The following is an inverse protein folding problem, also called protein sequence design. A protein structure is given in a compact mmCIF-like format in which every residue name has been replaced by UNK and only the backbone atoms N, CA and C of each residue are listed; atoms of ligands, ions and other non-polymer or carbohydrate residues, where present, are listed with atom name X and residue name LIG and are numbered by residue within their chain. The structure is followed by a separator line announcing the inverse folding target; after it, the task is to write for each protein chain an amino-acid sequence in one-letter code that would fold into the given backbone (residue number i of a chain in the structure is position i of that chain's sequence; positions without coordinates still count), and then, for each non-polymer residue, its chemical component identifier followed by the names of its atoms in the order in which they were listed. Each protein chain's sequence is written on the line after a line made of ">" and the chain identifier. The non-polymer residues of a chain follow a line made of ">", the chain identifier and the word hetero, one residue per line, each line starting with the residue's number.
data_IF_605871882265
#
_entry.id   IF_605871882265
#
_cell.length_a   1.000
_cell.length_b   1.000
_cell.length_c   1.000
_cell.angle_alpha   90.00
_cell.angle_beta   90.00
_cell.angle_gamma   90.00
#
_symmetry.space_group_name_H-M   'P 1'
#
loop_
_entity.id
_entity.type
_entity.pdbx_description
1 polymer ?
#
# COMPACT_ATOMS: atom_id res chain seq x y z
N UNK A 1 -30.98 -25.18 -14.23
CA UNK A 1 -30.31 -23.84 -14.25
C UNK A 1 -29.87 -23.30 -13.04
N UNK A 2 -28.01 -23.80 -12.93
CA UNK A 2 -27.26 -23.77 -11.41
C UNK A 2 -27.24 -22.11 -11.44
N UNK A 3 -27.58 -22.20 -10.23
CA UNK A 3 -27.98 -20.65 -9.70
C UNK A 3 -26.22 -20.40 -9.52
N UNK A 4 -25.26 -19.01 -10.27
CA UNK A 4 -23.84 -18.95 -9.95
C UNK A 4 -24.20 -18.82 -8.61
N UNK A 5 -23.27 -19.73 -7.76
CA UNK A 5 -22.42 -19.22 -6.63
C UNK A 5 -22.20 -17.70 -6.05
N UNK A 6 -22.67 -17.09 -5.43
CA UNK A 6 -22.02 -15.87 -4.85
C UNK A 6 -21.34 -16.21 -3.88
N UNK A 7 -19.63 -16.60 -4.95
CA UNK A 7 -18.66 -16.52 -4.15
C UNK A 7 -18.32 -15.52 -3.33
N UNK A 8 -18.49 -16.12 -1.95
CA UNK A 8 -18.44 -14.86 -0.58
C UNK A 8 -17.19 -14.94 -0.28
N UNK A 9 -16.35 -13.28 -0.32
CA UNK A 9 -15.11 -13.02 -0.42
C UNK A 9 -14.34 -13.20 0.78
N UNK A 10 -13.28 -13.97 1.08
CA UNK A 10 -12.90 -13.69 2.20
C UNK A 10 -12.83 -12.74 3.08
N UNK A 11 -13.73 -12.03 4.29
CA UNK A 11 -14.04 -10.92 4.78
C UNK A 11 -12.58 -10.49 5.21
N UNK A 12 -11.71 -11.00 5.83
CA UNK A 12 -10.02 -10.79 5.73
C UNK A 12 -9.56 -10.33 4.54
N UNK A 13 -9.70 -11.05 3.38
CA UNK A 13 -8.99 -10.32 2.19
C UNK A 13 -9.69 -9.14 1.56
N UNK A 14 -11.04 -8.98 2.04
CA UNK A 14 -11.60 -7.85 1.66
C UNK A 14 -11.50 -6.61 2.50
N UNK A 15 -10.48 -7.04 4.00
CA UNK A 15 -9.81 -6.31 4.84
C UNK A 15 -8.65 -5.53 4.12
N UNK A 16 -7.98 -6.56 3.78
CA UNK A 16 -6.86 -6.11 3.29
C UNK A 16 -6.55 -5.36 2.14
N UNK A 17 -7.69 -5.29 1.33
CA UNK A 17 -7.70 -4.77 -0.25
C UNK A 17 -8.17 -3.14 0.62
N UNK A 18 -9.21 -3.71 0.63
CA UNK A 18 -9.61 -1.86 1.57
C UNK A 18 -8.43 -1.51 2.48
N UNK A 19 -7.65 -1.86 3.03
CA UNK A 19 -6.65 -1.29 3.63
C UNK A 19 -6.03 -0.66 2.95
N UNK A 20 -5.53 -1.53 1.76
CA UNK A 20 -4.77 -0.59 0.44
C UNK A 20 -5.23 0.09 0.09
N UNK A 21 -6.52 0.61 -0.36
CA UNK A 21 -7.38 1.65 -1.11
C UNK A 21 -7.10 2.74 -0.32
N UNK A 22 -7.38 2.51 1.15
CA UNK A 22 -7.38 3.44 2.07
C UNK A 22 -5.64 4.26 1.95
N UNK A 23 -4.71 3.58 2.01
CA UNK A 23 -3.37 3.53 1.95
C UNK A 23 -3.28 4.32 0.64
N UNK A 24 -3.59 3.79 -0.72
CA UNK A 24 -3.97 4.53 -1.88
C UNK A 24 -4.51 6.16 -1.84
N UNK A 25 -5.18 6.17 -1.60
CA UNK A 25 -6.04 7.49 -0.97
C UNK A 25 -5.73 8.38 -0.12
N UNK A 26 -4.62 7.67 1.08
CA UNK A 26 -3.46 8.71 1.70
C UNK A 26 -2.36 9.13 1.27
N UNK A 27 -1.87 8.00 0.15
CA UNK A 27 -0.59 8.43 -0.42
C UNK A 27 -0.77 9.72 -1.69
N UNK A 28 -1.96 9.23 -1.92
CA UNK A 28 -2.60 10.61 -3.01
C UNK A 28 -2.39 12.29 -2.28
N UNK A 29 -3.12 12.30 -0.80
CA UNK A 29 -3.04 12.93 -0.29
C UNK A 29 -2.22 13.65 0.18
N UNK A 30 -1.16 12.83 0.98
CA UNK A 30 -0.11 13.32 1.37
C UNK A 30 1.40 13.78 0.27
N UNK A 31 1.15 13.63 -1.00
CA UNK A 31 1.94 13.07 -2.09
C UNK A 31 1.27 14.37 -2.97
N UNK A 32 0.25 14.55 -3.45
CA UNK A 32 -0.05 15.84 -4.12
C UNK A 32 -1.15 16.51 -3.68
N UNK A 33 -2.25 15.97 -2.76
CA UNK A 33 -3.18 17.24 -2.33
C UNK A 33 -2.70 18.27 -1.63
N UNK A 34 -2.19 17.78 -0.41
CA UNK A 34 -0.69 18.24 0.66
C UNK A 34 -0.20 19.64 -0.07
N UNK A 35 0.91 19.07 -0.92
CA UNK A 35 1.82 19.41 -1.49
C UNK A 35 1.28 20.58 -2.28
N UNK A 36 0.21 20.00 -3.08
CA UNK A 36 -0.27 21.46 -4.00
C UNK A 36 -0.70 22.33 -2.99
N UNK A 37 -1.38 21.96 -2.20
CA UNK A 37 -2.01 22.94 -1.40
C UNK A 37 -0.90 24.17 -0.66
N UNK A 38 0.10 23.65 0.30
CA UNK A 38 1.01 24.62 0.16
C UNK A 38 1.74 24.96 -0.50
N UNK A 39 1.75 24.42 -2.00
CA UNK A 39 2.48 25.49 -3.29
C UNK A 39 1.84 26.36 -2.81
N UNK A 40 0.53 26.34 -3.55
CA UNK A 40 -0.61 27.40 -3.71
C UNK A 40 -0.72 28.16 -2.95
N UNK A 41 -0.38 28.11 -1.54
CA UNK A 41 -0.66 29.16 -0.11
C UNK A 41 0.56 29.47 -0.22
N UNK A 42 1.57 29.21 -0.59
CA UNK A 42 3.41 29.98 -0.65
C UNK A 42 3.50 30.67 -1.97
N UNK A 43 2.56 31.09 -2.59
CA UNK A 43 3.03 31.49 -3.79
C UNK A 43 3.63 30.85 -4.87
N UNK A 44 3.84 29.47 -4.40
CA UNK A 44 4.93 29.00 -5.70
C UNK A 44 4.34 28.23 -6.65
N UNK A 45 4.80 27.74 -7.51
CA UNK A 45 4.35 26.90 -8.94
C UNK A 45 3.54 25.43 -7.52
N UNK A 46 2.63 25.27 -8.53
CA UNK A 46 2.04 24.13 -7.73
C UNK A 46 2.27 22.62 -8.10
N UNK A 47 3.21 22.54 -8.63
CA UNK A 47 4.31 20.75 -8.32
C UNK A 47 5.73 21.27 -7.85
N UNK A 48 5.48 22.38 -7.61
CA UNK A 48 7.16 22.00 -6.93
C UNK A 48 7.46 21.15 -5.79
N UNK A 49 6.34 20.71 -4.62
CA UNK A 49 6.80 20.16 -3.46
C UNK A 49 5.88 18.54 -4.00
N UNK A 50 5.55 18.29 -5.64
CA UNK A 50 4.77 16.84 -5.67
C UNK A 50 5.85 15.87 -5.81
N UNK A 51 6.05 14.76 -4.94
CA UNK A 51 7.04 13.62 -5.05
C UNK A 51 5.93 12.87 -5.72
N UNK A 52 6.91 12.14 -7.37
CA UNK A 52 6.41 11.76 -8.19
C UNK A 52 6.95 10.40 -8.19
N UNK A 53 5.95 9.47 -7.49
CA UNK A 53 6.30 7.35 -7.37
C UNK A 53 4.68 7.01 -8.03
N UNK A 54 5.16 5.61 -8.47
CA UNK A 54 4.61 4.76 -8.70
C UNK A 54 3.81 3.76 -7.83
N UNK A 55 4.12 3.85 -6.87
CA UNK A 55 3.21 2.99 -5.20
C UNK A 55 2.08 3.36 -5.30
N UNK A 56 1.03 4.40 -5.16
CA UNK A 56 -0.30 4.17 -5.50
C UNK A 56 -0.63 3.45 -6.22
N UNK A 57 -0.30 3.09 -7.80
CA UNK A 57 -0.54 2.19 -8.80
C UNK A 57 -0.28 0.74 -8.20
N UNK A 58 1.02 0.80 -7.66
CA UNK A 58 1.26 -0.97 -7.03
C UNK A 58 0.41 -1.04 -6.15
N UNK A 59 0.00 -0.15 -5.51
CA UNK A 59 -0.81 -0.62 -4.18
C UNK A 59 -2.14 -1.01 -4.53
N UNK A 60 -2.69 -0.03 -5.65
CA UNK A 60 -3.80 -0.14 -6.23
C UNK A 60 -3.89 -2.04 -7.12
N UNK A 61 -2.61 -2.08 -7.49
CA UNK A 61 -2.93 -3.29 -8.20
C UNK A 61 -2.84 -4.63 -7.62
N UNK A 62 -2.18 -4.54 -6.33
CA UNK A 62 -2.05 -5.33 -4.56
C UNK A 62 -3.74 -5.36 -4.36
N UNK A 63 -4.24 -4.68 -4.37
CA UNK A 63 -5.77 -4.04 -3.86
C UNK A 63 -6.64 -4.87 -4.18
N UNK A 64 -6.62 -4.77 -5.96
CA UNK A 64 -7.23 -5.52 -6.92
C UNK A 64 -7.10 -7.28 -6.47
N UNK A 65 -5.68 -7.74 -7.07
CA UNK A 65 -5.36 -8.56 -6.76
C UNK A 65 -5.51 -9.66 -5.62
N UNK A 66 -5.88 -9.60 -4.68
CA UNK A 66 -6.11 -9.22 -3.13
C UNK A 66 -8.27 -9.92 -3.56
N UNK A 67 -8.84 -8.86 -4.60
CA UNK A 67 -10.47 -9.07 -4.19
C UNK A 67 -9.89 -10.23 -5.37
N UNK A 68 -9.48 -9.70 -6.77
CA UNK A 68 -9.68 -10.82 -8.06
C UNK A 68 -9.12 -12.09 -7.84
N UNK A 69 -8.38 -12.13 -6.89
CA UNK A 69 -7.35 -13.35 -6.79
C UNK A 69 -6.96 -13.96 -8.17
N UNK A 70 -6.53 -13.37 -9.12
CA UNK A 70 -5.40 -14.13 -10.22
C UNK A 70 -4.85 -15.07 -9.63
N UNK A 71 -4.00 -16.09 -10.74
CA UNK A 71 -3.49 -17.19 -10.54
C UNK A 71 -2.01 -16.72 -10.13
N UNK A 72 -1.64 -15.82 -10.07
CA UNK A 72 -0.17 -14.69 -9.26
C UNK A 72 -0.44 -14.43 -8.15
N UNK A 73 -1.66 -14.12 -7.93
CA UNK A 73 -1.95 -12.91 -6.70
C UNK A 73 -1.14 -13.53 -5.57
N UNK A 74 -0.62 -14.20 -5.14
CA UNK A 74 0.32 -14.73 -4.03
C UNK A 74 1.41 -14.32 -4.42
N UNK A 75 1.98 -14.89 -5.16
CA UNK A 75 3.47 -14.44 -5.67
C UNK A 75 3.47 -12.74 -5.99
N UNK A 76 2.59 -12.15 -6.69
CA UNK A 76 2.44 -11.09 -6.60
C UNK A 76 2.30 -10.33 -4.50
N UNK A 77 1.56 -11.19 -3.91
CA UNK A 77 1.64 -9.98 -2.41
C UNK A 77 3.05 -10.44 -2.01
N UNK A 78 3.72 -11.82 -1.97
CA UNK A 78 4.86 -11.64 -1.59
C UNK A 78 5.87 -10.96 -1.94
N UNK A 79 5.97 -10.73 -3.47
CA UNK A 79 7.19 -10.04 -4.05
C UNK A 79 6.73 -8.41 -3.55
N UNK A 80 5.73 -8.04 -3.91
CA UNK A 80 5.90 -6.51 -3.27
C UNK A 80 5.85 -6.19 -1.89
N UNK A 81 5.51 -7.80 -1.29
CA UNK A 81 5.82 -7.31 0.56
C UNK A 81 7.44 -7.41 0.81
N UNK A 82 7.84 -8.32 0.19
CA UNK A 82 9.16 -8.15 0.43
C UNK A 82 10.20 -7.05 0.24
N UNK A 83 9.61 -6.38 -1.04
CA UNK A 83 10.37 -5.55 -1.63
C UNK A 83 10.19 -4.20 -0.66
N UNK A 84 8.91 -3.97 -0.26
CA UNK A 84 8.57 -2.75 0.08
C UNK A 84 8.78 -2.77 1.68
N UNK A 85 9.05 -3.63 2.67
CA UNK A 85 9.38 -4.14 3.71
C UNK A 85 10.91 -3.69 3.74
N UNK A 86 11.61 -4.66 2.63
CA UNK A 86 13.05 -3.78 2.72
C UNK A 86 13.45 -2.72 2.21
N UNK A 87 12.74 -1.76 1.16
CA UNK A 87 12.53 -0.46 1.46
C UNK A 87 12.60 0.23 2.37
N UNK A 88 11.97 0.02 3.04
CA UNK A 88 10.79 0.96 4.43
C UNK A 88 12.21 0.34 5.21
N UNK A 89 12.63 -0.48 5.78
CA UNK A 89 13.61 -0.78 6.88
C UNK A 89 14.57 0.03 6.56
N UNK A 90 15.28 -0.12 5.30
CA UNK A 90 16.51 0.93 4.83
C UNK A 90 16.12 2.49 5.18
N UNK A 91 15.15 2.75 4.54
CA UNK A 91 14.82 4.10 4.89
C UNK A 91 14.73 4.38 6.22
N UNK A 92 14.44 3.67 7.58
CA UNK A 92 13.63 3.70 8.52
C UNK A 92 15.31 3.52 9.39
N UNK A 93 16.34 2.94 9.12
CA UNK A 93 17.54 2.71 9.93
C UNK A 93 17.94 3.94 9.14
N UNK A 94 18.42 4.56 7.97
CA UNK A 94 18.92 5.55 7.44
C UNK A 94 18.04 7.27 8.34
N UNK A 95 16.98 7.10 8.60
CA UNK A 95 16.15 7.97 9.77
C UNK A 95 15.85 8.14 10.67
N UNK A 96 16.36 6.47 11.53
CA UNK A 96 17.06 6.47 13.15
C UNK A 96 18.28 7.25 13.21
N UNK A 97 19.30 6.71 12.14
CA UNK A 97 20.83 7.29 12.38
C UNK A 97 21.14 9.03 12.88
N UNK A 98 20.22 9.54 12.13
CA UNK A 98 20.38 10.95 12.11
C UNK A 98 18.69 11.43 12.07
N UNK A 99 18.27 11.52 13.30
CA UNK A 99 16.38 11.60 12.92
C UNK A 99 16.17 13.60 13.20
N UNK A 100 15.83 13.93 11.96
CA UNK A 100 15.27 15.27 12.14
C UNK A 100 13.68 15.36 12.08
N UNK A 101 12.70 16.20 13.12
CA UNK A 101 11.51 15.89 12.84
C UNK A 101 10.60 17.66 12.55
N UNK A 102 10.66 17.32 11.67
CA UNK A 102 9.80 18.43 10.30
C UNK A 102 8.70 17.97 10.41
N UNK A 103 7.73 18.80 10.02
CA UNK A 103 5.84 18.41 9.82
C UNK A 103 6.04 17.27 8.35
N UNK A 104 7.38 17.59 7.36
CA UNK A 104 7.57 16.66 6.49
C UNK A 104 7.71 15.00 6.50
N UNK A 105 8.98 15.25 7.37
CA UNK A 105 9.31 13.98 8.10
C UNK A 105 8.36 13.12 8.78
N UNK A 106 7.50 13.85 9.82
CA UNK A 106 7.05 13.48 10.77
C UNK A 106 5.90 12.63 9.82
N UNK A 107 5.43 13.52 8.80
CA UNK A 107 4.08 12.63 7.62
C UNK A 107 4.43 11.80 6.99
N UNK A 108 5.57 11.64 6.64
CA UNK A 108 6.40 10.66 5.61
C UNK A 108 6.53 9.40 6.41
N UNK A 109 7.37 9.48 7.94
CA UNK A 109 7.78 8.85 8.85
C UNK A 109 6.01 7.75 9.48
N UNK A 110 5.30 8.59 9.68
CA UNK A 110 3.80 7.93 9.65
C UNK A 110 3.13 7.15 9.09
N UNK A 111 2.93 7.31 7.34
CA UNK A 111 3.18 7.36 6.47
C UNK A 111 3.95 5.76 6.39
N UNK A 112 5.41 5.60 6.71
CA UNK A 112 6.06 4.57 6.25
C UNK A 112 5.86 3.17 7.24
N UNK A 113 5.15 3.76 8.69
CA UNK A 113 4.67 2.83 9.54
C UNK A 113 3.52 2.58 8.80
N UNK A 114 2.69 2.96 8.47
CA UNK A 114 1.63 2.12 8.01
C UNK A 114 1.49 1.44 7.17
N UNK A 115 2.07 2.11 6.02
CA UNK A 115 2.64 1.05 4.87
C UNK A 115 3.44 -0.10 4.98
N UNK A 116 4.31 -0.18 5.79
CA UNK A 116 5.08 -1.26 6.99
C UNK A 116 3.98 -2.30 7.45
N UNK A 117 3.45 -2.06 8.23
CA UNK A 117 2.42 -2.36 9.33
C UNK A 117 1.30 -3.30 7.85
N UNK A 118 1.09 -2.72 6.65
CA UNK A 118 0.34 -3.19 5.69
C UNK A 118 0.49 -4.49 5.30
N UNK A 119 1.88 -4.27 4.77
CA UNK A 119 2.90 -5.04 3.96
C UNK A 119 3.38 -6.36 4.68
N UNK A 120 3.41 -5.96 5.73
CA UNK A 120 3.74 -7.49 7.33
C UNK A 120 2.19 -8.29 7.44
N UNK A 121 1.37 -7.72 7.43
CA UNK A 121 0.00 -8.41 7.60
C UNK A 121 -0.07 -9.12 6.20
N UNK A 122 -0.23 -8.64 4.48
CA UNK A 122 -0.29 -9.30 3.71
C UNK A 122 0.83 -10.32 3.69
N UNK A 123 1.69 -10.23 3.84
CA UNK A 123 2.95 -11.08 3.94
C UNK A 123 2.73 -12.26 4.61
N UNK A 124 2.30 -12.28 5.97
CA UNK A 124 2.15 -13.44 6.88
C UNK A 124 0.82 -13.74 6.79
N UNK A 125 0.17 -13.25 5.77
CA UNK A 125 -1.06 -13.50 5.57
C UNK A 125 -0.65 -14.87 4.21
N UNK A 126 -0.20 -14.29 3.54
CA UNK A 126 0.34 -15.09 2.13
C UNK A 126 1.12 -16.01 2.64
N UNK A 127 2.27 -15.89 3.28
CA UNK A 127 2.90 -17.50 4.37
C UNK A 127 1.52 -18.41 5.00
N UNK A 128 1.12 -17.82 5.75
CA UNK A 128 0.70 -18.63 6.63
C UNK A 128 -0.94 -18.40 6.33
N UNK A 129 -1.43 -18.45 5.75
CA UNK A 129 -3.03 -18.07 5.31
C UNK A 129 -2.89 -18.82 3.73
N UNK A 130 -2.58 -19.57 2.48
CA UNK A 130 -1.72 -19.34 1.17
C UNK A 130 -3.65 -19.19 0.32
N UNK A 131 -4.38 -20.15 1.03
CA UNK A 131 -5.63 -20.53 0.38
C UNK A 131 -6.45 -19.27 0.45
N UNK A 132 -6.31 -17.98 1.05
CA UNK A 132 -7.04 -17.08 0.74
C UNK A 132 -6.30 -16.15 -0.09
N UNK A 133 -5.31 -15.86 -0.84
CA UNK A 133 -4.73 -15.94 -2.04
C UNK A 133 -4.99 -16.42 -3.22
N UNK A 134 -5.21 -18.32 -3.10
CA UNK A 134 -5.20 -18.94 -4.06
C UNK A 134 -6.11 -18.44 -5.21
N UNK A 135 -6.04 -19.26 -6.60
CA UNK A 135 -6.81 -18.65 -7.41
C UNK A 135 -7.63 -20.67 -7.55
N UNK A 136 -8.70 -19.73 -7.50
CA UNK A 136 -9.92 -20.79 -7.63
C UNK A 136 -9.64 -21.87 -9.00
N UNK A 137 -9.31 -22.95 -8.69
CA UNK A 137 -9.54 -24.02 -10.19
C UNK A 137 -10.63 -24.52 -10.41
N UNK A 138 -11.48 -23.70 -11.41
CA UNK A 138 -12.99 -23.81 -11.91
C UNK A 138 -13.01 -25.29 -12.11
#
# INVERSE_FOLDING_TARGET
>A
MTSPIKTVLSPWASFLAHLFVILVAWTIFIKYLFPIGFALFSNEAWATYIYWDLWPVAHLWLAWALLARPWYARMLAIGMSVVEILIITTLFIWFLAEPEWSIWRTNWFVNKVFVLAAFVLVLGTALFRPETLKMRSS
#
